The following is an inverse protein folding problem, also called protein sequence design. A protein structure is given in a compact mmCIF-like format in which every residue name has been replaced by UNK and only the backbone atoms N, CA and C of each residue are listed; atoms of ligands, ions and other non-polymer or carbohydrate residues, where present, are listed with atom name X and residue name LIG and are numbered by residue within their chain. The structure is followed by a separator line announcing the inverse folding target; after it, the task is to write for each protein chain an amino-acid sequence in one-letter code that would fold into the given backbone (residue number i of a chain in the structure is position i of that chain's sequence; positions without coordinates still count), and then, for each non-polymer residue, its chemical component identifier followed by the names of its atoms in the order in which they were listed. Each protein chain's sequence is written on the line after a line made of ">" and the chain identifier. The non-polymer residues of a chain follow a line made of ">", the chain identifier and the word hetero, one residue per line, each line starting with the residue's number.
data_IF_232372403888
#
_entry.id   IF_232372403888
#
_cell.length_a   1.000
_cell.length_b   1.000
_cell.length_c   1.000
_cell.angle_alpha   90.00
_cell.angle_beta   90.00
_cell.angle_gamma   90.00
#
_symmetry.space_group_name_H-M   'P 1'
#
loop_
_entity.id
_entity.type
_entity.pdbx_description
1 polymer ?
#
# COMPACT_ATOMS: atom_id res chain seq x y z
N UNK A 1 9.05 49.35 6.12
CA UNK A 1 8.50 49.15 4.37
C UNK A 1 9.42 47.35 4.03
N UNK A 2 9.02 46.39 4.51
CA UNK A 2 9.78 45.32 3.76
C UNK A 2 9.48 44.08 4.37
N UNK A 3 8.31 43.24 4.24
CA UNK A 3 7.65 41.88 4.45
C UNK A 3 6.51 41.80 3.75
N UNK A 4 6.22 41.04 2.83
CA UNK A 4 4.97 40.69 2.72
C UNK A 4 5.58 40.15 0.61
N UNK A 5 6.09 39.22 0.58
CA UNK A 5 5.93 38.60 -0.49
C UNK A 5 6.61 37.15 -0.47
N UNK A 6 6.77 36.30 0.72
CA UNK A 6 6.95 34.72 0.46
C UNK A 6 6.21 33.83 1.16
N UNK A 7 4.68 34.13 1.14
CA UNK A 7 3.54 32.99 1.35
C UNK A 7 2.87 32.93 0.39
N UNK A 8 2.59 33.31 -0.78
CA UNK A 8 1.66 32.85 -1.82
C UNK A 8 2.03 31.53 -2.91
N UNK A 9 3.34 31.10 -2.59
CA UNK A 9 3.76 29.99 -3.71
C UNK A 9 3.49 28.28 -2.56
N UNK A 10 3.54 28.59 -1.88
CA UNK A 10 3.38 27.19 -0.42
C UNK A 10 2.08 26.28 -0.74
N UNK A 11 1.28 27.26 -1.15
CA UNK A 11 -0.18 26.43 -0.98
C UNK A 11 -0.01 25.20 -2.39
N UNK A 12 0.16 25.26 -3.34
CA UNK A 12 0.34 24.23 -4.48
C UNK A 12 1.31 23.18 -4.46
N UNK A 13 1.85 23.32 -4.11
CA UNK A 13 3.12 22.25 -4.27
C UNK A 13 2.60 21.26 -2.64
N UNK A 14 1.86 22.06 -1.27
CA UNK A 14 1.44 20.83 -0.61
C UNK A 14 0.01 20.19 -0.97
N UNK A 15 -0.51 20.60 -1.97
CA UNK A 15 -1.49 20.17 -2.58
C UNK A 15 -1.39 18.68 -3.17
N UNK A 16 -0.49 19.22 -4.52
CA UNK A 16 0.09 18.51 -5.30
C UNK A 16 0.69 16.77 -4.62
N UNK A 17 1.60 17.14 -3.60
CA UNK A 17 2.27 16.39 -3.10
C UNK A 17 0.97 15.20 -1.87
N UNK A 18 -0.40 15.88 -1.24
CA UNK A 18 -1.03 15.59 -0.83
C UNK A 18 -1.85 14.39 -1.68
N UNK A 19 -2.10 14.94 -2.71
CA UNK A 19 -2.76 14.31 -3.98
C UNK A 19 -1.90 12.96 -4.26
N UNK A 20 -0.70 13.35 -4.51
CA UNK A 20 0.13 12.25 -5.13
C UNK A 20 -0.04 11.09 -3.85
N UNK A 21 0.18 11.18 -2.59
CA UNK A 21 0.27 10.49 -1.43
C UNK A 21 -0.86 9.59 -1.17
N UNK A 22 -2.06 10.34 -1.64
CA UNK A 22 -3.69 9.72 -2.03
C UNK A 22 -3.65 8.24 -3.02
N UNK A 23 -3.10 9.25 -4.14
CA UNK A 23 -3.02 8.39 -5.10
C UNK A 23 -2.07 6.71 -4.85
N UNK A 24 -0.98 7.23 -4.52
CA UNK A 24 0.06 5.77 -4.19
C UNK A 24 -1.06 5.25 -3.22
N UNK A 25 -1.87 5.92 -2.30
CA UNK A 25 -2.52 4.89 -1.27
C UNK A 25 -3.50 3.82 -1.68
N UNK A 26 -4.12 4.73 -2.92
CA UNK A 26 -5.73 3.78 -3.11
C UNK A 26 -5.24 2.99 -5.02
N UNK A 27 -4.69 3.68 -5.20
CA UNK A 27 -4.25 2.92 -6.76
C UNK A 27 -4.25 1.43 -6.89
N UNK A 28 -3.29 0.62 -5.70
CA UNK A 28 -3.27 -0.89 -5.64
C UNK A 28 -4.70 -1.17 -5.28
N UNK A 29 -4.90 -0.87 -4.36
CA UNK A 29 -6.61 -1.67 -4.06
C UNK A 29 -7.48 -1.03 -5.56
N UNK A 30 -7.59 0.19 -5.85
CA UNK A 30 -8.78 0.36 -7.07
C UNK A 30 -8.24 -0.52 -8.11
N UNK A 31 -7.00 -0.57 -8.34
CA UNK A 31 -6.67 -1.69 -9.64
C UNK A 31 -6.78 -3.19 -9.79
N UNK A 32 -6.24 -3.73 -8.16
CA UNK A 32 -6.86 -4.82 -7.96
C UNK A 32 -9.00 -4.97 -8.22
N UNK A 33 -9.48 -4.18 -7.64
CA UNK A 33 -11.08 -4.25 -8.00
C UNK A 33 -11.08 -4.47 -9.36
N UNK A 34 -10.27 -3.21 -10.14
CA UNK A 34 -10.76 -3.28 -11.99
C UNK A 34 -10.21 -4.35 -11.83
N UNK A 35 -8.70 -5.02 -11.60
CA UNK A 35 -8.21 -6.09 -12.03
C UNK A 35 -9.08 -7.67 -11.56
N UNK A 36 -9.90 -7.68 -11.00
CA UNK A 36 -10.61 -8.89 -10.48
C UNK A 36 -12.15 -8.78 -11.49
N UNK A 37 -12.55 -7.70 -11.47
CA UNK A 37 -14.39 -7.30 -12.27
C UNK A 37 -13.23 -7.76 -13.97
N UNK A 38 -12.29 -7.24 -14.10
CA UNK A 38 -12.32 -7.73 -16.26
C UNK A 38 -11.94 -9.35 -16.20
N UNK A 39 -11.10 -9.70 -15.14
CA UNK A 39 -10.69 -10.94 -15.50
C UNK A 39 -11.25 -11.99 -14.58
N UNK A 40 -12.40 -11.83 -14.08
CA UNK A 40 -13.28 -13.06 -13.15
C UNK A 40 -13.83 -14.24 -13.91
N UNK A 41 -13.91 -14.28 -14.96
CA UNK A 41 -14.45 -15.43 -16.44
C UNK A 41 -13.10 -15.70 -17.18
N UNK A 42 -11.95 -15.29 -16.69
CA UNK A 42 -10.83 -16.12 -17.03
C UNK A 42 -10.51 -17.20 -16.90
N UNK A 43 -10.88 -18.45 -17.52
CA UNK A 43 -10.74 -19.65 -16.93
C UNK A 43 -8.97 -20.18 -16.33
N UNK A 44 -8.04 -19.71 -16.64
CA UNK A 44 -6.38 -19.47 -16.23
C UNK A 44 -6.89 -18.78 -14.92
N UNK A 45 -7.37 -18.00 -14.12
CA UNK A 45 -8.23 -17.26 -12.48
C UNK A 45 -9.33 -17.76 -12.21
N UNK A 46 -9.89 -19.13 -12.49
CA UNK A 46 -9.94 -19.76 -11.50
C UNK A 46 -10.09 -20.48 -10.53
N UNK A 47 -8.41 -19.98 -9.80
CA UNK A 47 -8.19 -20.27 -8.40
C UNK A 47 -8.24 -19.12 -7.57
N UNK A 48 -8.82 -18.36 -8.74
CA UNK A 48 -9.23 -16.89 -8.02
C UNK A 48 -10.62 -16.73 -7.36
N UNK A 49 -11.42 -17.80 -7.67
CA UNK A 49 -12.82 -17.87 -7.50
C UNK A 49 -13.33 -18.21 -6.05
N UNK A 50 -13.63 -16.98 -5.18
CA UNK A 50 -13.98 -16.68 -3.63
C UNK A 50 -14.69 -18.06 -3.25
N UNK A 51 -15.23 -18.61 -4.35
CA UNK A 51 -16.89 -19.64 -4.17
C UNK A 51 -15.49 -21.03 -4.02
N UNK A 52 -14.74 -21.07 -4.52
CA UNK A 52 -13.68 -22.23 -4.47
C UNK A 52 -13.06 -23.20 -2.84
N UNK A 53 -13.62 -21.90 -1.52
CA UNK A 53 -13.34 -22.58 -0.26
C UNK A 53 -11.68 -21.80 -0.05
N UNK A 54 -10.94 -20.74 -1.01
CA UNK A 54 -9.72 -20.16 -1.05
C UNK A 54 -10.15 -19.24 0.50
N UNK A 55 -9.76 -19.35 1.53
CA UNK A 55 -9.90 -18.38 2.59
C UNK A 55 -8.36 -17.13 2.46
N UNK A 56 -8.12 -17.55 1.54
CA UNK A 56 -6.50 -16.18 0.87
C UNK A 56 -7.13 -15.21 0.41
N UNK A 57 -8.66 -15.34 -0.43
CA UNK A 57 -9.36 -14.00 -0.51
C UNK A 57 -9.69 -13.32 0.18
N UNK A 58 -10.56 -14.02 0.96
CA UNK A 58 -11.44 -13.23 2.42
C UNK A 58 -10.29 -12.45 3.39
N UNK A 59 -9.06 -13.14 3.39
CA UNK A 59 -7.48 -12.92 4.50
C UNK A 59 -7.36 -11.16 3.50
N UNK A 60 -7.26 -11.33 2.43
CA UNK A 60 -6.62 -10.24 1.46
C UNK A 60 -7.46 -8.99 1.35
N UNK A 61 -9.07 -9.35 1.34
CA UNK A 61 -9.99 -8.30 0.90
C UNK A 61 -10.24 -7.57 2.43
N UNK A 62 -10.21 -8.71 3.51
CA UNK A 62 -11.01 -7.88 4.63
C UNK A 62 -9.35 -6.93 5.27
N UNK A 63 -8.28 -7.45 5.17
CA UNK A 63 -6.81 -7.14 5.68
C UNK A 63 -6.59 -5.57 4.57
N UNK A 64 -7.01 -5.86 3.54
CA UNK A 64 -6.69 -4.93 2.46
C UNK A 64 -8.01 -3.45 2.63
N UNK A 65 -8.90 -3.94 2.75
CA UNK A 65 -9.72 -2.55 3.53
C UNK A 65 -9.66 -2.20 4.63
N UNK A 66 -9.27 -2.69 5.73
CA UNK A 66 -9.15 -2.28 6.91
C UNK A 66 -7.53 -1.95 7.08
N UNK A 67 -6.57 -2.07 5.90
CA UNK A 67 -5.27 -0.98 5.84
C UNK A 67 -5.95 0.16 4.98
N UNK A 68 -6.67 0.07 3.81
CA UNK A 68 -7.14 1.31 2.87
C UNK A 68 -7.68 1.99 3.86
N UNK A 69 -8.66 1.36 4.95
CA UNK A 69 -9.31 2.74 5.22
C UNK A 69 -8.56 3.41 6.77
N UNK A 70 -7.52 2.50 7.49
CA UNK A 70 -6.43 3.15 8.03
C UNK A 70 -5.47 4.36 6.92
N UNK A 71 -4.89 3.98 5.87
CA UNK A 71 -4.67 4.97 5.36
C UNK A 71 -5.21 6.15 5.25
N UNK A 72 -6.63 6.19 4.59
CA UNK A 72 -7.34 7.42 4.46
C UNK A 72 -7.10 8.08 5.47
N UNK A 73 -7.51 7.02 6.95
CA UNK A 73 -8.15 8.16 7.95
C UNK A 73 -6.52 8.78 8.35
N UNK A 74 -5.46 7.87 8.74
CA UNK A 74 -4.00 8.69 8.97
C UNK A 74 -3.94 10.31 7.61
N UNK A 75 -3.94 9.65 6.71
CA UNK A 75 -3.94 10.65 5.15
C UNK A 75 -5.00 12.33 5.95
N UNK A 76 -5.96 11.78 6.11
CA UNK A 76 -6.77 13.00 6.56
C UNK A 76 -6.52 13.81 7.96
N UNK A 77 -5.80 12.95 8.68
CA UNK A 77 -5.53 13.58 10.24
C UNK A 77 -4.29 14.20 9.73
N UNK A 78 -3.01 13.92 8.84
CA UNK A 78 -2.07 14.84 8.71
C UNK A 78 -2.40 16.24 7.76
N UNK A 79 -3.48 15.76 6.39
CA UNK A 79 -4.53 17.03 5.97
C UNK A 79 -5.00 18.31 6.96
N UNK A 80 -5.16 17.61 7.72
CA UNK A 80 -5.76 18.51 9.20
C UNK A 80 -5.06 19.38 9.70
N UNK A 81 -3.54 19.05 9.46
CA UNK A 81 -2.44 19.97 10.18
C UNK A 81 -2.28 19.44 11.76
N UNK A 82 -2.96 18.18 12.17
CA UNK A 82 -2.79 17.83 13.10
C UNK A 82 -1.19 17.91 13.69
N UNK A 83 -0.19 18.23 13.13
CA UNK A 83 1.03 18.14 12.66
C UNK A 83 2.06 18.49 11.86
N UNK A 84 3.09 19.23 12.40
CA UNK A 84 3.91 19.69 11.10
C UNK A 84 4.80 18.73 10.64
N UNK A 85 4.36 17.90 9.10
CA UNK A 85 5.24 17.09 8.54
C UNK A 85 6.37 17.73 7.39
N UNK A 86 7.39 17.94 7.90
CA UNK A 86 8.69 18.44 7.26
C UNK A 86 8.92 18.02 5.85
N UNK A 87 9.88 18.51 4.97
CA UNK A 87 10.01 17.97 3.52
C UNK A 87 11.10 16.46 3.61
N UNK A 88 11.43 16.06 4.66
CA UNK A 88 12.19 14.82 4.60
C UNK A 88 11.64 13.76 4.77
N UNK A 89 10.06 13.88 5.71
CA UNK A 89 9.38 12.87 5.94
C UNK A 89 8.86 12.85 4.91
N UNK A 90 8.11 14.07 4.42
CA UNK A 90 7.34 13.63 2.96
C UNK A 90 7.96 12.92 1.63
N UNK A 91 9.30 12.88 1.95
CA UNK A 91 10.51 12.20 0.56
C UNK A 91 10.30 10.99 0.79
N UNK A 92 10.44 10.36 2.52
CA UNK A 92 10.40 9.00 2.88
C UNK A 92 9.45 8.85 2.82
N UNK A 93 7.93 8.70 3.21
CA UNK A 93 6.77 8.71 3.06
C UNK A 93 6.64 8.53 1.27
N UNK A 94 7.06 9.39 0.67
CA UNK A 94 6.55 8.54 -1.09
C UNK A 94 7.69 7.62 -1.91
N UNK A 95 8.24 7.66 -0.93
CA UNK A 95 9.47 6.41 -1.82
C UNK A 95 8.79 5.33 -0.83
N UNK A 96 8.64 4.75 0.14
CA UNK A 96 7.75 4.30 0.60
C UNK A 96 6.39 3.59 -0.42
N UNK A 97 5.52 4.48 -0.37
CA UNK A 97 4.70 4.17 -1.18
C UNK A 97 4.77 4.22 -2.66
N UNK A 98 5.35 5.18 -3.31
CA UNK A 98 5.45 5.21 -4.84
C UNK A 98 6.45 4.38 -5.06
N UNK A 99 7.76 4.27 -4.58
CA UNK A 99 9.06 3.48 -4.38
C UNK A 99 9.13 2.12 -3.59
N UNK A 100 8.62 1.98 -3.09
CA UNK A 100 7.89 0.17 -2.35
C UNK A 100 7.11 -0.34 -3.06
N UNK A 101 5.65 0.66 -2.25
CA UNK A 101 4.53 -0.36 -2.57
C UNK A 101 4.12 -0.20 -4.35
N UNK A 102 4.18 1.03 -5.35
CA UNK A 102 3.62 0.51 -6.41
C UNK A 102 4.72 -0.42 -7.09
N UNK A 103 6.21 -0.84 -7.14
CA UNK A 103 6.77 -1.87 -7.81
C UNK A 103 6.16 -2.95 -7.30
N UNK A 104 5.96 -3.00 -5.64
CA UNK A 104 5.37 -4.46 -5.31
C UNK A 104 4.09 -4.77 -5.66
N UNK A 105 3.20 -3.96 -6.01
CA UNK A 105 2.16 -4.20 -6.63
C UNK A 105 2.01 -4.86 -8.20
N UNK A 106 3.13 -3.84 -9.00
CA UNK A 106 3.24 -4.08 -9.93
C UNK A 106 3.67 -5.65 -9.98
N UNK A 107 4.85 -6.10 -9.51
CA UNK A 107 5.14 -7.67 -9.11
C UNK A 107 4.18 -8.69 -9.03
N UNK A 108 3.65 -8.20 -7.95
CA UNK A 108 2.00 -8.97 -7.24
C UNK A 108 1.22 -9.41 -8.79
N UNK A 109 0.98 -8.04 -9.02
CA UNK A 109 -0.38 -8.58 -10.33
C UNK A 109 0.31 -9.18 -11.60
N UNK A 110 2.01 -9.32 -11.93
CA UNK A 110 2.64 -10.00 -12.81
C UNK A 110 2.69 -11.32 -12.70
N UNK A 111 2.79 -11.56 -11.36
CA UNK A 111 3.02 -13.44 -10.97
C UNK A 111 1.58 -13.94 -10.98
N UNK A 112 0.18 -12.91 -10.38
CA UNK A 112 -0.89 -13.62 -10.20
C UNK A 112 -1.10 -13.95 -11.80
N UNK A 113 -1.00 -12.82 -13.14
CA UNK A 113 -1.06 -13.51 -13.73
C UNK A 113 -0.50 -14.19 -15.14
N UNK A 114 1.11 -14.44 -14.29
CA UNK A 114 1.55 -15.44 -15.29
C UNK A 114 1.18 -16.46 -15.24
N UNK A 115 1.42 -17.40 -16.44
CA UNK A 115 1.23 -18.54 -16.28
C UNK A 115 2.26 -19.37 -15.56
N UNK A 116 3.53 -19.20 -14.82
CA UNK A 116 4.68 -19.44 -14.43
C UNK A 116 5.39 -18.20 -13.63
N UNK A 117 4.53 -18.05 -11.94
CA UNK A 117 4.67 -17.53 -10.99
C UNK A 117 5.94 -17.36 -10.23
N UNK A 118 6.77 -18.42 -10.34
CA UNK A 118 7.69 -18.77 -9.71
C UNK A 118 8.88 -17.49 -9.67
N UNK A 119 9.20 -17.21 -11.02
CA UNK A 119 10.31 -16.18 -11.44
C UNK A 119 10.28 -14.83 -10.68
N UNK A 120 9.12 -14.50 -10.15
CA UNK A 120 8.17 -13.40 -9.35
C UNK A 120 8.70 -13.67 -7.75
N UNK A 121 8.98 -14.87 -7.15
CA UNK A 121 8.88 -14.58 -5.86
C UNK A 121 10.16 -13.67 -5.43
N UNK A 122 10.94 -14.06 -6.36
CA UNK A 122 12.37 -13.57 -5.42
C UNK A 122 12.48 -12.11 -5.66
N UNK A 123 11.86 -11.32 -6.94
CA UNK A 123 11.58 -9.83 -6.50
C UNK A 123 9.91 -9.84 -5.77
N UNK A 124 9.40 -10.49 -6.07
CA UNK A 124 8.49 -9.72 -4.73
C UNK A 124 8.71 -9.67 -3.24
N UNK A 125 10.11 -10.37 -2.81
CA UNK A 125 9.94 -10.56 -1.44
C UNK A 125 11.08 -9.37 -1.38
N UNK A 126 12.13 -9.22 -2.39
CA UNK A 126 12.65 -7.91 -2.49
C UNK A 126 12.14 -7.00 -2.21
N UNK A 127 11.53 -6.65 -2.94
CA UNK A 127 10.49 -5.28 -2.61
C UNK A 127 9.67 -5.04 -1.97
N UNK A 128 8.98 -6.62 -1.01
CA UNK A 128 8.93 -6.41 0.07
C UNK A 128 9.47 -5.86 1.01
N UNK A 129 10.53 -6.33 1.52
CA UNK A 129 11.42 -6.44 2.65
C UNK A 129 12.20 -4.83 2.32
N UNK A 130 12.28 -4.12 1.15
CA UNK A 130 12.93 -3.05 1.15
C UNK A 130 11.73 -1.85 1.34
N UNK A 131 10.34 -2.00 1.16
CA UNK A 131 9.18 -1.55 1.52
C UNK A 131 9.06 -1.62 2.66
N UNK A 132 9.38 -2.64 3.60
CA UNK A 132 9.33 -2.61 5.07
C UNK A 132 10.36 -1.52 5.64
N UNK A 133 11.48 -2.20 5.14
CA UNK A 133 12.57 -1.48 5.29
C UNK A 133 12.01 0.48 5.59
N UNK A 134 11.86 0.74 4.49
CA UNK A 134 11.59 2.64 4.39
C UNK A 134 9.90 2.86 5.42
N UNK A 135 9.25 1.67 6.15
CA UNK A 135 8.02 2.10 6.28
C UNK A 135 9.25 1.85 7.94
N UNK A 136 9.56 0.87 8.54
CA UNK A 136 10.32 1.27 9.62
C UNK A 136 11.03 2.15 9.84
N UNK A 137 12.24 2.43 8.76
CA UNK A 137 12.72 3.69 9.16
C UNK A 137 11.69 5.25 8.78
N UNK A 138 10.82 4.85 8.86
CA UNK A 138 9.67 6.13 8.64
C UNK A 138 9.50 6.01 10.02
N UNK A 139 9.02 5.08 10.91
CA UNK A 139 8.22 5.19 11.89
C UNK A 139 9.38 5.03 12.99
N UNK A 140 10.02 4.90 12.76
CA UNK A 140 11.11 4.89 13.79
C UNK A 140 11.80 6.46 14.20
N UNK A 141 12.23 7.10 13.10
CA UNK A 141 12.48 8.35 12.56
C UNK A 141 11.40 9.10 12.59
N UNK A 142 10.47 9.85 12.22
CA UNK A 142 9.44 10.80 12.47
C UNK A 142 8.04 10.24 13.29
N UNK A 143 8.01 9.30 13.71
CA UNK A 143 6.65 8.98 14.26
C UNK A 143 7.01 8.06 15.60
N UNK A 144 7.95 8.34 16.01
CA UNK A 144 8.55 8.21 17.52
C UNK A 144 7.19 8.59 19.04
N UNK A 145 6.53 9.86 18.24
CA UNK A 145 5.42 10.45 19.08
C UNK A 145 4.29 10.57 18.41
N UNK A 146 3.57 9.79 18.09
CA UNK A 146 2.11 9.55 17.44
C UNK A 146 1.11 9.71 18.47
N UNK A 147 0.06 10.45 18.43
CA UNK A 147 -1.38 9.91 19.27
C UNK A 147 -1.60 8.28 19.24
N UNK A 148 -2.05 8.25 20.34
CA UNK A 148 -3.15 7.01 20.37
C UNK A 148 -3.35 6.12 19.18
N UNK A 149 -4.71 7.15 18.82
CA UNK A 149 -5.24 6.96 17.78
C UNK A 149 -4.52 6.71 15.82
N UNK A 150 -3.39 8.00 15.95
CA UNK A 150 -2.09 8.04 14.76
C UNK A 150 -1.58 6.33 14.73
N UNK A 151 -1.42 5.92 16.25
CA UNK A 151 -0.15 4.53 16.01
C UNK A 151 -1.40 3.79 15.81
N UNK A 152 -2.54 3.42 16.35
CA UNK A 152 -3.89 2.92 15.88
C UNK A 152 -3.96 2.48 14.08
N UNK A 153 -3.68 3.48 13.25
CA UNK A 153 -3.39 3.52 11.96
C UNK A 153 -2.54 2.84 11.59
N UNK A 154 -1.72 3.34 11.91
CA UNK A 154 -0.16 2.65 11.40
C UNK A 154 -0.41 1.47 11.39
N UNK A 155 -0.32 0.97 12.72
CA UNK A 155 -0.56 -0.76 12.89
C UNK A 155 -1.62 -1.13 12.21
N UNK A 156 -2.68 -1.07 12.09
CA UNK A 156 -3.70 -1.40 11.06
C UNK A 156 -3.22 -1.25 9.61
N UNK A 157 -2.37 -0.36 9.67
CA UNK A 157 -2.23 -0.01 7.78
C UNK A 157 -0.80 -1.28 7.92
N UNK A 158 0.30 -1.46 8.43
CA UNK A 158 1.33 -1.98 8.13
C UNK A 158 0.85 -3.91 8.55
N UNK A 159 0.16 -4.18 9.51
CA UNK A 159 -0.51 -5.53 9.87
C UNK A 159 -1.34 -5.71 8.01
N UNK A 160 -2.55 -4.92 8.17
CA UNK A 160 -3.14 -5.59 7.42
C UNK A 160 -2.45 -5.50 5.36
N UNK A 161 -1.58 -4.45 5.41
CA UNK A 161 -0.88 -4.98 4.44
C UNK A 161 -0.27 -5.92 4.27
N UNK A 162 0.88 -6.44 5.42
CA UNK A 162 1.61 -7.62 5.91
C UNK A 162 0.49 -9.31 5.93
N UNK A 163 -0.26 -9.08 6.18
CA UNK A 163 -1.53 -9.83 6.22
C UNK A 163 -2.11 -9.91 4.78
N UNK A 164 -2.44 -9.13 4.05
CA UNK A 164 -2.64 -9.51 2.73
C UNK A 164 -1.70 -9.78 2.08
N UNK A 165 -0.19 -9.58 1.97
CA UNK A 165 0.43 -9.97 1.01
C UNK A 165 1.23 -11.45 1.68
N UNK A 166 0.58 -12.31 3.00
CA UNK A 166 1.01 -13.20 3.22
C UNK A 166 0.42 -14.20 2.71
N UNK A 167 -1.00 -13.70 2.40
CA UNK A 167 -2.43 -14.58 1.81
C UNK A 167 -1.95 -14.67 0.66
N UNK A 168 -1.95 -13.44 -0.25
CA UNK A 168 -1.36 -13.57 -1.72
C UNK A 168 -0.23 -14.29 -1.56
N UNK A 169 1.09 -14.33 -1.41
CA UNK A 169 1.72 -15.52 -1.36
C UNK A 169 1.84 -16.58 -1.06
N UNK A 170 0.84 -17.69 -0.14
CA UNK A 170 0.43 -18.75 0.24
C UNK A 170 -0.98 -19.10 -1.41
N UNK A 171 -1.77 -18.26 -1.63
CA UNK A 171 -2.65 -18.75 -2.97
C UNK A 171 -1.61 -18.63 -4.31
N UNK A 172 -0.37 -17.62 -4.18
CA UNK A 172 0.37 -17.97 -5.63
C UNK A 172 0.93 -18.34 -5.58
N UNK A 173 1.52 -18.89 -4.65
CA UNK A 173 2.94 -19.99 -4.90
C UNK A 173 3.06 -21.27 -3.92
N UNK A 174 1.65 -21.16 -3.26
CA UNK A 174 1.57 -22.69 -2.13
C UNK A 174 0.28 -22.71 -3.20
N UNK A 175 -0.81 -22.67 -2.80
CA UNK A 175 -1.92 -23.41 -3.04
C UNK A 175 -2.24 -23.26 -4.80
N UNK A 176 -1.56 -22.53 -5.54
CA UNK A 176 -1.87 -22.78 -7.01
C UNK A 176 -0.52 -24.14 -7.43
N UNK A 177 0.24 -23.99 -6.79
CA UNK A 177 1.26 -25.22 -6.85
C UNK A 177 0.91 -26.83 -7.06
N UNK A 178 -0.39 -26.94 -6.04
CA UNK A 178 -0.34 -27.97 -5.78
C UNK A 178 -1.75 -28.55 -6.42
N UNK A 179 -2.51 -27.35 -7.53
CA UNK A 179 -4.13 -27.63 -7.95
C UNK A 179 -4.27 -27.62 -9.62
#
# INVERSE_FOLDING_TARGET
>A
MGASRAQAGSGGGARAFALSNLLALLLPGVASIAGFIVWRDDARLDWLDPRSGAGHFAAIAIAGTIATAAGIADWRLHRGGARVVGLRERRVELLALAGGGTPLFAVMAAATLSARPEPWLVPAIALALATTAAIAYDEFTFHRRCSAFETACHRALTLGMGVAWLAWMHGVFVERAHG
#
